data_IF_304997507956
#
_entry.id   IF_304997507956
#
_cell.length_a   1.000
_cell.length_b   1.000
_cell.length_c   1.000
_cell.angle_alpha   90.00
_cell.angle_beta   90.00
_cell.angle_gamma   90.00
#
_symmetry.space_group_name_H-M   'P 1'
#
loop_
_entity.id
_entity.type
_entity.pdbx_description
1 polymer ?
#
# COMPACT_ATOMS: atom_id res chain seq x y z
N UNK A 1 6.14 -3.61 -11.00
CA UNK A 1 5.08 -5.15 -10.65
C UNK A 1 3.59 -3.80 -9.62
N UNK A 2 2.57 -4.24 -9.76
CA UNK A 2 1.65 -3.64 -9.08
C UNK A 2 1.71 -3.74 -7.18
N UNK A 3 0.95 -3.49 -6.52
CA UNK A 3 1.34 -4.16 -5.62
C UNK A 3 0.30 -5.60 -4.69
N UNK A 4 -0.29 -5.70 -5.93
CA UNK A 4 -0.90 -7.23 -5.76
C UNK A 4 -0.03 -8.52 -6.10
N UNK A 5 0.56 -8.26 -7.05
CA UNK A 5 1.79 -9.07 -7.90
C UNK A 5 3.27 -9.01 -7.10
N UNK A 6 3.39 -7.62 -6.63
CA UNK A 6 4.26 -7.24 -5.36
C UNK A 6 4.24 -8.66 -4.24
N UNK A 7 3.23 -8.50 -3.72
CA UNK A 7 2.97 -9.12 -2.64
C UNK A 7 3.32 -10.44 -2.86
N UNK A 8 2.28 -11.06 -3.71
CA UNK A 8 2.20 -12.50 -4.16
C UNK A 8 3.84 -12.91 -4.26
N UNK A 9 4.41 -12.22 -5.16
CA UNK A 9 6.26 -12.59 -5.09
C UNK A 9 7.09 -12.37 -3.76
N UNK A 10 6.75 -11.62 -3.05
CA UNK A 10 7.12 -11.14 -1.56
C UNK A 10 6.89 -13.03 -0.97
N UNK A 11 5.78 -12.75 -1.14
CA UNK A 11 5.49 -14.18 -0.13
C UNK A 11 5.96 -15.55 -0.79
N UNK A 12 6.36 -15.46 -2.25
CA UNK A 12 7.23 -16.69 -3.42
C UNK A 12 8.51 -16.65 -2.59
N UNK A 13 9.15 -15.64 -2.66
CA UNK A 13 10.51 -15.13 -2.11
C UNK A 13 10.58 -15.56 -0.87
N UNK A 14 9.77 -15.66 -0.03
CA UNK A 14 9.79 -15.40 1.84
C UNK A 14 9.67 -17.23 1.91
N UNK A 15 8.51 -17.74 0.95
CA UNK A 15 8.46 -19.33 1.52
C UNK A 15 10.03 -19.63 0.82
N UNK A 16 10.49 -19.45 -0.16
CA UNK A 16 12.05 -19.97 -0.66
C UNK A 16 13.06 -19.81 0.37
N UNK A 17 12.99 -19.24 1.58
CA UNK A 17 13.68 -18.31 2.59
C UNK A 17 15.00 -17.29 2.33
N UNK A 18 14.37 -16.50 0.70
CA UNK A 18 15.24 -15.58 0.54
C UNK A 18 14.48 -14.25 1.10
N UNK A 19 15.36 -13.16 0.29
CA UNK A 19 15.50 -11.68 1.18
C UNK A 19 14.76 -10.88 -0.26
N UNK A 20 13.34 -10.76 -0.25
CA UNK A 20 13.18 -9.72 -1.37
C UNK A 20 13.76 -8.37 -0.77
N UNK A 21 14.16 -7.48 -1.89
CA UNK A 21 14.47 -6.15 -2.00
C UNK A 21 13.33 -5.35 -2.81
N UNK A 22 12.54 -4.45 -2.17
CA UNK A 22 11.60 -3.69 -2.79
C UNK A 22 12.12 -2.51 -3.00
N UNK A 23 11.99 -2.28 -4.40
CA UNK A 23 12.57 -1.20 -5.25
C UNK A 23 11.57 -0.63 -5.51
N UNK A 24 11.14 0.70 -5.51
CA UNK A 24 10.18 1.83 -5.75
C UNK A 24 10.28 3.38 -5.49
N UNK A 25 9.70 4.03 -5.57
CA UNK A 25 9.54 5.67 -5.08
C UNK A 25 8.86 5.69 -3.98
N UNK A 26 9.01 6.93 -3.20
CA UNK A 26 8.92 7.11 -2.07
C UNK A 26 7.12 7.04 -1.68
N UNK A 27 6.37 6.94 -0.88
CA UNK A 27 4.92 6.65 -0.93
C UNK A 27 4.45 6.20 -1.95
N UNK A 28 4.68 4.92 -2.80
CA UNK A 28 4.00 3.99 -3.63
C UNK A 28 3.01 2.51 -2.45
N UNK A 29 3.34 2.59 -1.08
CA UNK A 29 3.42 1.24 -0.22
C UNK A 29 3.60 0.52 0.45
N UNK A 30 5.69 0.83 -0.38
CA UNK A 30 6.34 -0.50 0.23
C UNK A 30 6.35 -0.89 2.12
N UNK A 31 6.44 -0.10 2.71
CA UNK A 31 6.36 -0.32 4.13
C UNK A 31 4.62 -0.53 4.71
N UNK A 32 3.69 -0.20 3.46
CA UNK A 32 1.80 -0.93 3.69
C UNK A 32 2.38 -2.27 2.98
N UNK A 33 2.89 -2.53 2.13
CA UNK A 33 3.04 -3.91 1.81
C UNK A 33 3.50 -5.04 2.83
N UNK A 34 4.61 -4.82 3.70
CA UNK A 34 5.10 -5.18 4.56
C UNK A 34 4.36 -5.56 5.50
N UNK A 35 3.31 -4.58 5.84
CA UNK A 35 2.46 -4.91 7.20
C UNK A 35 1.18 -5.51 6.30
N UNK A 36 0.90 -5.80 5.63
CA UNK A 36 -0.11 -6.62 4.29
C UNK A 36 -0.09 -8.17 5.15
N UNK A 37 1.70 -8.19 4.56
CA UNK A 37 2.06 -9.53 4.96
C UNK A 37 2.21 -9.72 6.24
N UNK A 38 2.86 -9.07 6.88
CA UNK A 38 2.76 -9.45 8.31
C UNK A 38 1.36 -9.70 9.07
N UNK A 39 0.63 -8.67 8.69
CA UNK A 39 -0.96 -8.91 9.01
C UNK A 39 -1.75 -10.13 8.52
N UNK A 40 -1.94 -10.31 7.33
CA UNK A 40 -1.80 -12.01 6.41
C UNK A 40 -1.71 -13.55 6.67
N UNK A 41 -0.12 -13.32 7.45
CA UNK A 41 0.37 -14.39 8.03
C UNK A 41 0.47 -14.26 9.81
N UNK A 42 0.27 -13.25 10.34
CA UNK A 42 -0.16 -13.12 11.94
C UNK A 42 1.10 -13.18 12.48
N UNK A 43 2.25 -12.62 11.69
CA UNK A 43 3.90 -12.04 12.20
C UNK A 43 3.48 -10.68 12.93
N UNK A 44 4.35 -10.54 13.61
CA UNK A 44 4.97 -9.30 14.27
C UNK A 44 5.88 -8.88 13.62
N UNK A 45 5.78 -7.65 13.03
CA UNK A 45 6.11 -6.70 11.87
C UNK A 45 7.13 -5.59 13.06
N UNK A 46 8.59 -5.84 12.99
CA UNK A 46 9.22 -4.84 13.21
C UNK A 46 10.46 -4.44 12.00
N UNK A 47 10.28 -2.88 12.56
CA UNK A 47 10.60 -1.75 11.30
C UNK A 47 12.26 -1.61 11.81
N UNK A 48 13.16 -1.16 11.10
CA UNK A 48 14.50 -0.68 11.12
C UNK A 48 14.17 0.59 9.83
N UNK A 49 14.44 1.49 10.11
CA UNK A 49 14.68 2.55 8.91
C UNK A 49 16.22 2.82 8.92
N UNK A 50 16.69 2.61 8.00
CA UNK A 50 18.23 2.48 7.56
C UNK A 50 18.47 4.03 7.72
N UNK A 51 18.04 4.69 7.65
CA UNK A 51 18.09 6.38 7.05
C UNK A 51 17.99 7.02 8.53
N UNK A 52 17.63 6.68 9.86
CA UNK A 52 17.84 7.09 11.23
C UNK A 52 18.37 6.51 11.57
N UNK A 53 19.28 5.51 11.27
CA UNK A 53 20.42 4.52 12.15
C UNK A 53 22.05 5.44 12.28
N UNK A 54 22.21 5.41 13.03
CA UNK A 54 24.08 6.01 13.02
C UNK A 54 24.79 4.94 13.06
N UNK A 55 26.38 5.03 12.78
CA UNK A 55 27.63 4.20 12.83
C UNK A 55 27.37 3.32 14.37
N UNK A 56 27.31 2.28 14.45
CA UNK A 56 27.36 1.55 15.81
C UNK A 56 26.20 1.33 16.38
N UNK A 57 25.11 1.87 15.94
CA UNK A 57 23.77 1.44 16.40
C UNK A 57 23.16 0.16 16.16
N UNK A 58 23.36 -0.20 15.25
CA UNK A 58 22.17 -1.72 15.06
C UNK A 58 23.05 -2.44 15.17
N UNK A 59 24.77 -2.11 14.88
CA UNK A 59 25.67 -3.13 15.66
C UNK A 59 26.31 -3.49 16.98
N UNK A 60 25.46 -2.21 17.82
CA UNK A 60 26.04 -2.21 18.96
C UNK A 60 27.08 -1.65 19.61
N UNK A 61 27.49 -0.74 20.69
CA UNK A 61 28.24 -0.09 21.38
C UNK A 61 29.03 -1.41 22.06
N UNK A 62 30.37 -0.99 21.78
CA UNK A 62 31.27 -1.84 22.46
C UNK A 62 31.50 -1.92 23.94
N UNK A 63 31.22 -2.38 24.48
CA UNK A 63 31.40 -2.63 26.62
C UNK A 63 32.56 -3.73 26.90
N UNK A 64 33.28 -3.27 27.29
CA UNK A 64 35.05 -4.36 28.13
C UNK A 64 33.87 -5.31 29.08
N UNK A 65 33.69 -6.40 29.30
CA UNK A 65 33.17 -7.03 30.31
C UNK A 65 34.68 -7.79 30.83
N UNK A 66 34.81 -8.39 31.80
CA UNK A 66 35.23 -9.37 32.60
C UNK A 66 34.83 -10.89 32.61
N UNK A 67 35.72 -11.76 31.59
CA UNK A 67 35.13 -12.84 31.50
C UNK A 67 36.16 -14.22 31.79
N UNK A 68 35.22 -14.75 33.17
CA UNK A 68 36.22 -16.16 33.61
C UNK A 68 36.23 -17.20 32.57
N UNK A 69 37.47 -17.31 32.45
CA UNK A 69 37.38 -19.11 32.08
C UNK A 69 38.14 -19.85 32.47
N UNK A 70 37.86 -21.47 32.33
CA UNK A 70 38.64 -22.17 33.36
C UNK A 70 38.92 -22.93 32.18
N UNK A 71 40.53 -23.22 32.46
CA UNK A 71 41.01 -23.78 31.22
C UNK A 71 41.24 -25.55 31.89
N UNK A 72 41.59 -26.31 31.18
CA UNK A 72 41.03 -28.00 31.35
C UNK A 72 41.77 -28.66 32.69
N UNK A 73 42.34 -27.68 33.10
CA UNK A 73 43.21 -28.20 35.05
C UNK A 73 42.56 -27.49 35.61
N UNK A 74 41.48 -26.68 35.30
CA UNK A 74 40.39 -26.43 37.07
C UNK A 74 41.04 -24.55 37.46
N UNK A 75 42.35 -24.35 36.47
CA UNK A 75 42.16 -22.93 37.17
C UNK A 75 41.56 -21.69 36.52
N UNK A 76 41.00 -21.17 36.94
CA UNK A 76 40.67 -19.64 36.67
C UNK A 76 41.48 -18.88 36.03
N UNK A 77 40.86 -17.97 35.39
CA UNK A 77 41.51 -16.89 34.76
C UNK A 77 40.55 -15.70 33.95
N UNK A 78 40.57 -14.58 34.72
CA UNK A 78 39.71 -13.46 34.14
C UNK A 78 40.58 -13.23 32.99
N UNK A 79 39.80 -12.81 31.80
CA UNK A 79 40.44 -12.11 30.66
C UNK A 79 38.86 -10.98 30.50
N UNK A 80 39.75 -9.69 30.14
CA UNK A 80 38.99 -8.93 29.60
C UNK A 80 38.37 -8.95 28.01
N UNK A 81 37.88 -9.00 27.66
CA UNK A 81 37.12 -9.07 26.09
C UNK A 81 36.06 -7.78 25.88
N UNK A 82 35.90 -7.37 24.88
CA UNK A 82 35.46 -6.48 24.08
C UNK A 82 33.69 -7.43 23.62
N UNK A 83 32.66 -7.30 24.03
CA UNK A 83 31.33 -7.63 24.20
C UNK A 83 30.51 -6.44 23.61
N UNK A 84 29.66 -6.47 22.99
CA UNK A 84 28.74 -5.74 22.16
C UNK A 84 27.18 -5.37 22.55
N UNK A 85 26.87 -4.68 22.72
CA UNK A 85 25.47 -4.45 23.56
C UNK A 85 24.50 -4.40 22.59
N UNK A 86 23.34 -5.22 22.41
CA UNK A 86 22.36 -6.18 21.46
C UNK A 86 21.86 -4.72 21.35
N UNK A 87 21.28 -3.93 20.29
CA UNK A 87 20.14 -3.04 19.75
C UNK A 87 19.28 -3.20 19.97
N UNK A 88 18.12 -2.18 21.01
CA UNK A 88 16.68 -2.64 21.41
C UNK A 88 15.61 -3.32 20.73
N UNK A 89 15.84 -3.08 19.21
CA UNK A 89 15.42 -3.84 17.92
C UNK A 89 15.30 -5.22 18.08
N UNK A 90 16.45 -5.32 18.34
CA UNK A 90 16.93 -6.70 18.04
C UNK A 90 16.95 -7.23 18.67
N UNK A 91 16.90 -6.90 19.99
CA UNK A 91 16.79 -7.49 21.34
C UNK A 91 14.46 -7.53 21.83
N UNK A 92 14.44 -6.73 20.69
CA UNK A 92 12.47 -6.52 21.10
C UNK A 92 12.21 -8.54 19.89
N UNK A 93 12.89 -8.30 18.71
CA UNK A 93 13.05 -9.70 17.77
C UNK A 93 13.37 -10.66 18.47
N UNK A 94 14.50 -10.85 18.80
CA UNK A 94 15.10 -11.52 20.15
C UNK A 94 13.26 -12.32 21.00
N UNK A 95 12.87 -11.69 21.92
CA UNK A 95 12.43 -11.65 22.78
C UNK A 95 10.67 -12.37 22.19
N UNK A 96 10.58 -11.47 21.25
CA UNK A 96 9.31 -11.94 20.48
C UNK A 96 9.17 -13.51 19.85
N UNK A 97 10.43 -13.92 19.57
CA UNK A 97 10.93 -15.40 18.70
C UNK A 97 10.74 -16.57 19.73
N UNK A 98 11.08 -15.80 21.21
CA UNK A 98 11.32 -16.68 22.60
C UNK A 98 9.57 -16.85 22.97
N UNK A 99 8.73 -15.44 23.00
CA UNK A 99 7.49 -16.10 23.18
C UNK A 99 6.58 -17.05 22.41
N UNK A 100 7.20 -17.28 21.60
CA UNK A 100 6.91 -17.92 20.40
C UNK A 100 6.36 -17.45 18.85
N UNK A 101 6.57 -15.92 19.23
CA UNK A 101 5.90 -15.76 17.38
C UNK A 101 6.67 -15.70 16.57
N UNK A 102 6.04 -15.41 15.27
CA UNK A 102 6.83 -15.44 13.89
C UNK A 102 7.15 -14.20 13.58
N UNK A 103 8.25 -13.65 13.36
CA UNK A 103 8.60 -12.12 13.35
C UNK A 103 8.92 -12.10 11.75
N UNK A 104 8.72 -10.32 11.32
CA UNK A 104 8.56 -10.13 10.14
C UNK A 104 9.32 -8.44 10.42
N UNK A 105 10.84 -9.02 9.81
CA UNK A 105 12.30 -7.59 10.15
C UNK A 105 11.98 -6.97 8.97
N UNK A 106 11.23 -5.98 8.75
CA UNK A 106 10.99 -4.83 7.77
C UNK A 106 12.36 -4.30 7.61
N UNK A 107 13.68 -3.75 6.32
CA UNK A 107 14.33 -2.82 7.03
C UNK A 107 13.93 -1.86 5.73
N UNK A 108 13.60 -0.46 5.99
CA UNK A 108 13.76 0.37 5.09
C UNK A 108 14.68 1.21 4.70
N UNK A 109 14.68 1.90 3.65
CA UNK A 109 15.36 3.24 3.22
C UNK A 109 16.96 2.21 3.30
N UNK A 110 17.28 1.06 3.10
CA UNK A 110 18.89 0.52 3.31
C UNK A 110 19.68 1.40 2.21
N UNK A 111 19.69 1.83 1.39
CA UNK A 111 20.24 2.30 0.38
C UNK A 111 20.59 3.78 1.09
N UNK A 112 19.62 4.71 1.46
CA UNK A 112 20.23 5.71 2.36
C UNK A 112 21.05 5.44 3.64
N UNK A 113 21.72 4.52 3.91
CA UNK A 113 22.07 4.19 5.62
C UNK A 113 23.42 4.90 5.37
N UNK A 114 24.15 5.20 5.96
CA UNK A 114 25.26 5.66 6.01
C UNK A 114 26.26 3.81 5.61
N UNK A 115 27.36 4.54 4.98
CA UNK A 115 27.98 3.06 4.41
C UNK A 115 28.03 1.92 5.57
N UNK A 116 29.25 2.53 6.47
CA UNK A 116 28.79 1.43 7.98
C UNK A 116 27.89 1.05 8.61
N UNK A 117 26.81 1.75 8.37
CA UNK A 117 25.43 1.29 8.56
C UNK A 117 24.74 0.13 7.75
N UNK A 118 25.42 0.19 6.51
CA UNK A 118 24.65 -0.46 5.52
C UNK A 118 25.73 -1.59 5.27
N UNK A 119 26.63 -1.58 5.61
CA UNK A 119 27.67 -3.15 5.94
C UNK A 119 26.62 -3.59 7.04
N UNK A 120 26.88 -3.39 8.34
CA UNK A 120 26.20 -3.55 9.44
C UNK A 120 24.60 -4.67 9.38
N UNK A 121 23.80 -3.75 8.46
CA UNK A 121 22.57 -4.49 8.12
C UNK A 121 22.85 -5.55 6.99
N UNK A 122 23.47 -5.38 6.27
CA UNK A 122 24.13 -6.55 5.08
C UNK A 122 24.17 -7.90 5.68
N UNK A 123 25.58 -7.33 6.79
CA UNK A 123 25.43 -8.87 8.03
C UNK A 123 24.59 -9.38 8.41
N UNK A 124 23.62 -8.60 8.71
CA UNK A 124 22.42 -8.77 9.60
C UNK A 124 21.41 -10.13 8.67
N UNK A 125 21.32 -9.13 7.52
CA UNK A 125 20.69 -9.90 6.35
C UNK A 125 21.04 -10.94 5.87
N UNK A 126 22.60 -11.23 5.87
CA UNK A 126 22.97 -12.26 4.79
C UNK A 126 23.70 -13.60 6.21
N UNK A 127 24.09 -13.10 6.82
CA UNK A 127 24.50 -13.94 7.79
C UNK A 127 24.17 -14.15 8.89
N UNK A 128 23.07 -13.77 8.64
CA UNK A 128 21.63 -13.59 10.25
C UNK A 128 22.47 -13.66 11.39
N UNK A 129 23.70 -12.83 11.37
CA UNK A 129 24.32 -12.39 13.02
C UNK A 129 25.11 -10.83 12.48
N UNK A 130 25.29 -10.43 13.93
CA UNK A 130 26.24 -8.70 13.69
C UNK A 130 26.48 -8.88 15.29
N UNK A 131 27.63 -8.71 15.34
CA UNK A 131 28.46 -8.20 16.63
C UNK A 131 28.26 -9.60 17.55
N UNK A 132 28.08 -10.85 17.41
CA UNK A 132 27.64 -11.63 18.42
C UNK A 132 26.37 -12.05 18.65
N UNK A 133 25.60 -11.03 17.86
CA UNK A 133 23.78 -11.27 18.15
C UNK A 133 23.37 -12.45 16.79
N UNK A 134 22.96 -13.33 17.29
CA UNK A 134 22.51 -14.52 16.09
C UNK A 134 20.87 -14.30 15.97
N UNK A 135 20.62 -13.95 14.63
CA UNK A 135 19.14 -13.39 14.39
C UNK A 135 18.60 -15.23 14.22
N UNK A 136 17.05 -15.35 14.82
CA UNK A 136 16.49 -17.01 14.79
C UNK A 136 16.01 -17.05 13.18
N UNK A 137 16.18 -18.15 12.48
CA UNK A 137 15.47 -18.64 11.16
C UNK A 137 14.37 -18.56 11.83
N UNK A 138 12.96 -18.48 12.40
CA UNK A 138 11.82 -17.93 12.54
C UNK A 138 11.89 -16.56 11.97
N UNK A 139 12.73 -15.93 11.94
CA UNK A 139 12.91 -14.37 11.17
C UNK A 139 12.35 -14.52 9.99
N UNK A 140 11.57 -13.52 9.46
CA UNK A 140 11.63 -13.51 7.53
C UNK A 140 12.16 -11.90 7.70
N UNK A 141 12.82 -11.44 6.72
CA UNK A 141 13.62 -10.11 6.82
C UNK A 141 12.53 -9.86 5.26
N UNK A 142 12.07 -8.28 4.78
CA UNK A 142 12.18 -7.99 3.80
C UNK A 142 12.56 -6.43 3.98
N UNK A 143 13.85 -5.96 2.49
CA UNK A 143 13.94 -4.76 2.93
C UNK A 143 13.83 -4.07 1.50
N UNK A 144 13.46 -2.85 1.71
CA UNK A 144 13.33 -1.84 1.10
C UNK A 144 14.25 -0.86 0.36
N UNK A 145 14.00 -0.32 -0.76
CA UNK A 145 14.98 0.90 -1.00
C UNK A 145 14.25 2.11 -2.25
N UNK A 146 15.17 2.98 -2.24
CA UNK A 146 14.10 4.61 -3.13
C UNK A 146 14.73 3.72 -4.67
N UNK A 147 14.79 4.24 -5.69
CA UNK A 147 15.37 3.84 -7.04
C UNK A 147 16.85 4.65 -6.91
N UNK A 148 17.59 4.28 -7.30
CA UNK A 148 18.90 4.65 -7.60
C UNK A 148 18.78 6.19 -8.53
N UNK A 149 17.96 6.47 -10.09
CA UNK A 149 17.86 7.39 -10.77
C UNK A 149 17.06 8.34 -10.12
N UNK A 150 16.56 8.35 -9.17
CA UNK A 150 16.36 9.41 -8.12
C UNK A 150 17.40 10.40 -7.86
N UNK A 151 17.26 11.21 -8.73
CA UNK A 151 18.56 12.90 -8.21
C UNK A 151 18.79 13.38 -7.03
N UNK A 152 17.41 13.08 -6.45
CA UNK A 152 16.79 13.88 -5.22
C UNK A 152 17.48 13.05 -3.98
N UNK A 153 18.26 12.27 -4.12
CA UNK A 153 18.58 11.06 -3.00
C UNK A 153 20.14 11.25 -2.97
N UNK A 154 20.72 10.97 -1.53
CA UNK A 154 22.11 10.45 -1.53
C UNK A 154 22.21 9.00 -0.92
N UNK A 155 22.02 8.37 -2.53
CA UNK A 155 21.84 7.18 -2.34
C UNK A 155 23.58 6.39 -2.60
N UNK A 156 23.74 5.28 -1.42
CA UNK A 156 24.92 4.61 -1.69
C UNK A 156 24.51 3.39 -2.71
N UNK A 157 25.24 3.26 -3.55
CA UNK A 157 25.17 2.09 -4.58
C UNK A 157 25.72 0.79 -4.03
N UNK A 158 25.26 -0.49 -4.04
CA UNK A 158 25.45 -1.18 -3.29
C UNK A 158 26.56 -1.90 -4.72
N UNK A 159 27.61 -3.07 -3.88
CA UNK A 159 28.30 -3.79 -4.24
C UNK A 159 27.52 -4.61 -5.20
N UNK A 160 28.19 -5.47 -6.20
CA UNK A 160 27.46 -6.39 -6.90
C UNK A 160 26.96 -7.50 -6.08
N UNK A 161 28.14 -7.97 -5.11
CA UNK A 161 28.32 -8.72 -4.11
C UNK A 161 26.85 -9.00 -3.11
N UNK A 162 26.60 -7.93 -2.11
CA UNK A 162 25.15 -7.21 -2.15
C UNK A 162 24.10 -7.46 -2.89
N UNK A 163 24.14 -7.20 -4.15
CA UNK A 163 22.98 -7.24 -4.95
C UNK A 163 22.75 -8.53 -5.17
N UNK A 164 23.33 -9.32 -5.23
CA UNK A 164 23.30 -11.08 -5.48
C UNK A 164 22.53 -11.44 -4.64
N UNK A 165 22.44 -10.88 -3.62
CA UNK A 165 21.91 -11.65 -2.19
C UNK A 165 20.31 -10.74 -1.91
N UNK A 166 19.80 -10.38 -3.00
CA UNK A 166 18.44 -10.12 -3.02
C UNK A 166 17.85 -10.67 -4.10
N UNK A 167 16.00 -10.40 -3.82
CA UNK A 167 15.54 -11.13 -5.10
C UNK A 167 15.15 -9.40 -5.45
N UNK A 168 15.15 -8.64 -6.46
CA UNK A 168 15.09 -7.52 -6.71
C UNK A 168 13.55 -7.15 -6.82
N UNK A 169 12.38 -6.70 -6.71
CA UNK A 169 11.14 -6.12 -6.96
C UNK A 169 10.55 -5.31 -6.93
N UNK A 170 10.52 -4.74 -8.23
CA UNK A 170 10.38 -3.68 -8.40
C UNK A 170 8.93 -3.34 -8.44
N UNK A 171 8.27 -1.92 -8.03
CA UNK A 171 6.93 -1.83 -6.93
C UNK A 171 6.75 -0.35 -7.94
N UNK A 172 5.53 -0.66 -8.78
CA UNK A 172 4.78 0.52 -9.17
C UNK A 172 3.86 0.76 -9.09
N UNK A 173 3.10 2.02 -8.58
CA UNK A 173 1.69 2.60 -8.47
C UNK A 173 1.20 2.09 -9.59
N UNK A 174 -0.06 1.73 -9.66
CA UNK A 174 -1.47 1.29 -9.77
C UNK A 174 -2.44 1.64 -9.49
N UNK A 175 -3.00 3.25 -10.38
CA UNK A 175 -4.28 4.10 -9.80
C UNK A 175 -5.48 3.16 -9.88
N UNK A 176 -5.61 1.66 -9.72
CA UNK A 176 -6.69 0.99 -10.25
C UNK A 176 -6.94 0.46 -8.48
N UNK A 177 -5.66 -0.41 -8.28
CA UNK A 177 -5.52 -1.05 -7.03
C UNK A 177 -5.41 0.12 -6.10
N UNK A 178 -4.97 1.49 -6.31
CA UNK A 178 -5.10 2.21 -5.28
C UNK A 178 -6.63 3.23 -5.02
N UNK A 179 -7.09 2.91 -6.21
CA UNK A 179 -9.03 2.97 -5.93
C UNK A 179 -9.76 2.45 -5.34
N UNK A 180 -9.17 1.02 -5.44
CA UNK A 180 -9.58 -0.28 -4.69
C UNK A 180 -9.40 0.09 -3.04
N UNK A 181 -8.25 0.16 -2.91
CA UNK A 181 -7.89 0.17 -1.40
C UNK A 181 -8.12 1.66 -0.73
N UNK A 182 -8.42 3.08 -1.77
CA UNK A 182 -9.06 4.10 -1.46
C UNK A 182 -11.00 4.15 -0.95
N UNK A 183 -11.35 3.23 -1.83
CA UNK A 183 -12.60 3.20 -1.30
C UNK A 183 -12.52 2.09 -0.57
N UNK A 184 -12.04 1.11 0.08
CA UNK A 184 -11.84 0.15 1.55
C UNK A 184 -11.13 0.96 2.95
N UNK A 185 -10.33 2.03 2.37
CA UNK A 185 -9.95 3.02 4.05
C UNK A 185 -10.52 4.04 4.26
N UNK A 186 -11.55 4.35 2.96
CA UNK A 186 -12.38 5.39 3.30
C UNK A 186 -11.68 6.81 2.55
N UNK A 187 -11.21 6.75 1.80
CA UNK A 187 -10.66 7.92 0.67
C UNK A 187 -11.96 8.95 1.02
N UNK A 188 -11.94 9.96 0.96
CA UNK A 188 -12.91 11.10 0.37
C UNK A 188 -13.47 10.57 -1.26
N UNK A 189 -14.33 10.82 -1.08
CA UNK A 189 -14.92 10.48 -2.97
C UNK A 189 -14.63 11.20 -3.84
N UNK A 190 -14.46 12.36 -3.60
CA UNK A 190 -13.90 14.03 -4.78
C UNK A 190 -12.40 13.50 -4.89
N UNK A 191 -11.51 13.04 -3.54
CA UNK A 191 -10.07 12.60 -4.05
C UNK A 191 -9.86 10.95 -4.93
N UNK A 192 -10.83 10.38 -4.80
CA UNK A 192 -11.47 9.09 -6.03
C UNK A 192 -11.53 9.43 -6.93
N UNK A 193 -12.63 10.44 -7.04
CA UNK A 193 -13.02 10.79 -8.63
C UNK A 193 -12.23 11.60 -9.14
N UNK A 194 -11.20 12.72 -8.45
CA UNK A 194 -10.57 13.33 -9.32
C UNK A 194 -8.84 12.23 -9.80
N UNK A 195 -8.69 11.57 -8.99
CA UNK A 195 -7.79 10.14 -9.22
C UNK A 195 -8.23 9.24 -10.34
N UNK A 196 -9.67 8.94 -10.64
CA UNK A 196 -10.20 8.24 -11.27
C UNK A 196 -10.28 8.71 -12.92
N UNK A 197 -10.14 10.45 -12.72
CA UNK A 197 -10.45 11.29 -14.24
C UNK A 197 -9.18 11.46 -14.35
N UNK A 198 -8.14 11.76 -13.55
CA UNK A 198 -6.42 12.12 -13.91
C UNK A 198 -5.67 10.98 -13.22
N UNK A 199 -5.71 9.65 -13.59
CA UNK A 199 -4.65 8.74 -13.13
C UNK A 199 -3.11 9.20 -13.30
N UNK A 200 -2.74 9.79 -14.43
CA UNK A 200 -1.67 10.41 -14.27
C UNK A 200 -1.03 11.48 -12.90
N UNK A 201 -2.09 11.97 -12.59
CA UNK A 201 -1.64 12.60 -11.06
C UNK A 201 -1.30 11.67 -9.66
N UNK A 202 -2.00 10.49 -10.04
CA UNK A 202 -1.57 9.82 -8.82
C UNK A 202 -0.18 9.61 -7.98
N UNK A 203 1.04 9.33 -9.49
CA UNK A 203 2.58 9.12 -9.14
C UNK A 203 2.79 10.16 -9.84
N UNK A 204 3.30 11.73 -9.43
CA UNK A 204 3.45 12.59 -10.57
C UNK A 204 4.67 13.40 -10.27
N UNK A 205 6.64 13.22 -10.94
CA UNK A 205 7.33 14.23 -10.13
C UNK A 205 7.25 15.17 -10.92
N UNK A 206 7.58 16.27 -10.04
CA UNK A 206 7.93 17.77 -10.66
C UNK A 206 9.13 18.08 -10.50
N UNK A 207 10.42 18.46 -11.56
CA UNK A 207 11.57 18.81 -10.72
C UNK A 207 12.14 20.26 -10.24
N UNK A 208 10.65 21.00 -10.23
CA UNK A 208 11.05 22.21 -8.99
C UNK A 208 9.96 22.54 -8.34
N UNK A 209 9.12 21.21 -8.25
CA UNK A 209 7.92 21.28 -6.86
C UNK A 209 7.73 19.94 -6.45
N UNK A 210 6.58 20.16 -5.68
CA UNK A 210 6.28 18.53 -4.54
C UNK A 210 5.85 17.81 -5.54
N UNK A 211 6.41 16.68 -5.29
CA UNK A 211 6.27 15.50 -6.40
C UNK A 211 4.63 14.69 -4.93
N UNK A 212 4.16 13.90 -6.22
CA UNK A 212 2.60 13.69 -5.97
C UNK A 212 2.69 12.28 -5.64
N UNK A 213 2.01 11.82 -5.04
CA UNK A 213 2.48 10.20 -4.75
C UNK A 213 0.86 9.72 -4.23
N UNK A 214 0.63 8.21 -4.05
CA UNK A 214 -0.62 7.39 -3.24
C UNK A 214 -0.73 7.96 -1.89
N UNK A 215 0.37 8.44 -0.63
CA UNK A 215 0.36 9.27 0.38
C UNK A 215 -0.16 10.91 0.46
N UNK A 216 0.31 11.37 -0.75
CA UNK A 216 0.11 12.68 -0.84
C UNK A 216 -1.72 12.56 -1.17
N UNK A 217 -2.19 11.52 -1.85
CA UNK A 217 -3.54 11.94 -1.63
C UNK A 217 -4.60 11.29 -0.17
N UNK A 218 -3.76 10.33 0.19
CA UNK A 218 -4.39 10.23 1.24
C UNK A 218 -4.71 11.52 2.84
N UNK A 219 -3.36 12.30 2.52
CA UNK A 219 -3.28 13.41 2.76
C UNK A 219 -4.41 14.50 2.77
N UNK A 220 -4.57 14.55 1.24
CA UNK A 220 -5.25 15.42 0.83
C UNK A 220 -6.83 15.43 1.19
N UNK A 221 -6.97 13.64 1.08
CA UNK A 221 -8.77 13.61 1.60
C UNK A 221 -8.65 13.87 2.78
N UNK A 222 -8.00 13.75 3.85
CA UNK A 222 -7.95 14.37 5.47
C UNK A 222 -8.46 16.26 5.23
N UNK A 223 -7.57 16.26 4.68
CA UNK A 223 -7.53 18.48 4.27
C UNK A 223 -9.05 18.64 3.87
N UNK A 224 -9.53 18.26 3.00
CA UNK A 224 -10.63 18.12 2.21
C UNK A 224 -11.81 17.85 2.72
N UNK A 225 -11.54 16.79 3.56
CA UNK A 225 -12.88 16.14 4.78
C UNK A 225 -13.02 17.62 5.91
N UNK A 226 -12.11 18.42 6.56
CA UNK A 226 -12.17 19.23 7.25
C UNK A 226 -12.45 20.63 6.67
N UNK A 227 -12.19 20.78 5.28
CA UNK A 227 -12.21 22.13 4.82
C UNK A 227 -13.35 21.84 4.33
N UNK A 228 -14.40 20.78 3.84
CA UNK A 228 -15.75 20.26 3.20
C UNK A 228 -16.79 21.02 4.41
N UNK A 229 -16.20 20.09 5.61
CA UNK A 229 -17.52 20.11 6.58
C UNK A 229 -17.24 21.39 7.48
N UNK A 230 -16.41 22.28 7.26
CA UNK A 230 -15.98 23.46 8.23
C UNK A 230 -17.51 24.50 7.70
N UNK A 231 -18.24 24.80 9.16
CA UNK A 231 -18.90 25.65 9.29
C UNK A 231 -18.67 27.17 8.96
N UNK A 232 -19.37 27.83 7.96
CA UNK A 232 -18.66 28.85 7.41
C UNK A 232 -17.24 29.20 7.07
N UNK A 233 -16.40 30.34 7.21
CA UNK A 233 -15.51 30.72 6.63
C UNK A 233 -14.46 30.83 7.20
N UNK A 234 -13.99 29.67 8.06
CA UNK A 234 -12.84 29.29 8.71
C UNK A 234 -11.52 28.74 7.87
N UNK A 235 -11.73 28.54 6.69
CA UNK A 235 -10.41 28.66 6.09
C UNK A 235 -10.72 29.29 5.25
N UNK A 236 -10.55 30.13 3.87
CA UNK A 236 -10.60 30.65 2.46
C UNK A 236 -9.99 29.80 1.31
N UNK A 237 -10.64 29.69 0.29
CA UNK A 237 -10.05 28.72 -0.36
C UNK A 237 -8.75 29.40 -0.94
N UNK A 238 -7.96 30.12 -0.96
CA UNK A 238 -6.90 30.57 -1.11
C UNK A 238 -6.23 29.60 0.26
N UNK A 239 -6.30 29.82 1.49
CA UNK A 239 -5.14 28.90 2.52
C UNK A 239 -5.69 27.01 1.82
N UNK A 240 -7.31 26.90 1.53
CA UNK A 240 -7.14 25.21 1.12
C UNK A 240 -6.16 24.95 -0.08
N UNK A 241 -6.11 25.96 -1.24
CA UNK A 241 -5.12 25.72 -2.02
C UNK A 241 -3.95 26.05 -1.73
N UNK A 242 -3.28 26.94 -0.95
CA UNK A 242 -1.87 26.59 -0.36
C UNK A 242 -1.31 25.39 0.19
N UNK A 243 -2.39 25.09 1.40
CA UNK A 243 -2.32 23.64 2.00
C UNK A 243 -1.98 22.42 1.09
N UNK A 244 -3.10 22.53 -0.46
CA UNK A 244 -3.16 20.95 -1.15
C UNK A 244 -1.97 21.47 -1.83
N UNK A 245 -1.37 22.48 -2.64
CA UNK A 245 -0.31 22.92 -3.20
C UNK A 245 0.94 22.26 -2.78
N UNK A 246 0.70 22.10 -0.88
CA UNK A 246 2.04 21.75 -0.04
C UNK A 246 2.13 20.17 0.17
N UNK A 247 0.93 19.35 -0.43
CA UNK A 247 0.91 18.37 -0.89
C UNK A 247 1.08 17.43 -2.03
N UNK A 248 1.25 18.18 -3.03
CA UNK A 248 0.72 17.52 -4.65
C UNK A 248 1.49 18.34 -5.71
N UNK A 249 2.19 19.76 -4.94
CA UNK A 249 2.46 20.50 -5.90
C UNK A 249 1.37 21.18 -7.01
N UNK A 250 1.97 22.87 -7.54
CA UNK A 250 1.34 23.67 -7.54
C UNK A 250 -0.14 22.83 -8.88
N UNK A 251 0.65 22.35 -9.87
CA UNK A 251 -0.48 22.45 -11.18
C UNK A 251 -1.54 21.32 -10.95
N UNK A 252 -1.38 20.32 -9.84
CA UNK A 252 -1.99 19.09 -9.26
C UNK A 252 -3.21 19.58 -8.40
N UNK A 253 -2.80 21.24 -7.49
CA UNK A 253 -3.79 21.82 -6.63
C UNK A 253 -4.56 22.51 -7.66
N UNK A 254 -4.07 22.79 -8.36
CA UNK A 254 -4.93 24.13 -8.84
C UNK A 254 -6.04 23.28 -9.80
N UNK A 255 -5.55 21.91 -10.75
CA UNK A 255 -6.39 20.91 -10.87
C UNK A 255 -7.33 20.59 -10.15
N UNK A 256 -7.04 20.16 -9.10
CA UNK A 256 -7.82 19.54 -7.85
C UNK A 256 -9.12 20.45 -7.24
N UNK A 257 -8.56 21.56 -7.24
CA UNK A 257 -9.58 22.59 -6.32
C UNK A 257 -10.33 23.12 -7.36
N UNK A 258 -9.79 23.32 -9.09
CA UNK A 258 -10.97 23.58 -10.03
C UNK A 258 -11.61 22.42 -10.25
N UNK A 259 -11.52 21.36 -10.01
CA UNK A 259 -12.17 19.90 -10.38
C UNK A 259 -13.66 19.88 -9.22
N UNK A 260 -12.98 20.22 -7.25
CA UNK A 260 -14.13 20.18 -6.52
C UNK A 260 -14.83 20.89 -6.32
N UNK A 261 -14.66 22.20 -7.00
CA UNK A 261 -15.61 23.38 -7.58
C UNK A 261 -16.32 23.85 -8.60
N UNK A 262 -15.94 22.36 -9.76
CA UNK A 262 -16.87 22.33 -10.92
C UNK A 262 -18.38 21.17 -10.93
N UNK A 263 -19.21 22.05 -11.48
CA UNK A 263 -20.71 21.69 -11.19
C UNK A 263 -20.32 20.02 -11.90
N UNK A 264 -19.16 19.40 -11.83
CA UNK A 264 -19.50 18.00 -12.47
C UNK A 264 -20.77 17.28 -11.78
N UNK A 265 -21.59 16.49 -12.73
CA UNK A 265 -22.47 16.09 -12.17
C UNK A 265 -21.73 14.47 -11.47
N UNK A 266 -22.11 14.45 -9.85
CA UNK A 266 -22.00 13.46 -9.26
C UNK A 266 -22.07 11.89 -9.78
N UNK A 267 -20.89 11.21 -9.48
CA UNK A 267 -20.69 9.51 -9.46
C UNK A 267 -22.45 8.71 -9.62
N UNK A 268 -22.58 8.27 -10.42
CA UNK A 268 -24.13 7.43 -10.20
C UNK A 268 -23.70 6.45 -8.54
N UNK A 269 -24.61 6.72 -8.25
CA UNK A 269 -24.53 6.09 -6.63
C UNK A 269 -25.90 4.82 -7.06
N UNK A 270 -25.65 4.01 -5.71
CA UNK A 270 -26.45 2.89 -5.78
C UNK A 270 -27.69 3.52 -4.90
N UNK A 271 -28.05 4.33 -4.42
CA UNK A 271 -29.25 5.10 -4.00
C UNK A 271 -29.56 5.86 -5.16
N UNK A 272 -29.60 6.11 -6.60
CA UNK A 272 -29.86 6.59 -8.03
C UNK A 272 -30.34 5.65 -8.19
N UNK A 273 -30.10 4.19 -8.65
CA UNK A 273 -29.89 3.27 -9.06
C UNK A 273 -32.04 2.39 -8.38
N UNK A 274 -31.35 2.63 -7.35
CA UNK A 274 -32.77 2.27 -6.24
C UNK A 274 -33.69 2.97 -6.54
N UNK A 275 -33.68 4.46 -6.49
CA UNK A 275 -34.67 5.24 -6.92
C UNK A 275 -34.99 5.12 -8.44
N UNK A 276 -34.16 5.32 -9.36
CA UNK A 276 -34.72 4.85 -10.95
C UNK A 276 -35.69 3.17 -11.05
N UNK A 277 -35.17 2.23 -10.08
CA UNK A 277 -36.21 1.05 -10.34
C UNK A 277 -37.59 1.47 -9.88
N UNK A 278 -37.65 2.17 -8.74
CA UNK A 278 -39.09 2.84 -8.16
C UNK A 278 -40.14 2.81 -8.89
N UNK A 279 -39.83 3.21 -10.45
CA UNK A 279 -40.73 3.57 -11.48
C UNK A 279 -40.52 2.49 -12.72
N UNK A 280 -41.26 1.94 -13.42
CA UNK A 280 -41.51 0.99 -14.26
C UNK A 280 -40.37 1.69 -15.94
N UNK A 281 -39.62 0.78 -16.21
CA UNK A 281 -38.62 1.04 -17.15
C UNK A 281 -37.59 2.02 -16.78
N UNK A 282 -37.48 2.61 -15.48
CA UNK A 282 -36.76 3.43 -15.63
C UNK A 282 -35.07 3.13 -15.09
N UNK A 283 -34.43 2.23 -15.26
CA UNK A 283 -33.06 1.54 -15.53
C UNK A 283 -32.83 2.09 -16.24
N UNK A 284 -33.79 1.97 -17.76
CA UNK A 284 -33.51 2.51 -19.08
C UNK A 284 -33.61 3.65 -19.44
N UNK A 285 -33.97 5.04 -18.20
CA UNK A 285 -33.86 6.22 -18.61
C UNK A 285 -32.41 6.61 -17.92
N UNK A 286 -31.56 5.94 -17.17
CA UNK A 286 -30.15 5.74 -16.72
C UNK A 286 -29.12 5.61 -17.97
N UNK A 287 -29.87 5.13 -19.16
CA UNK A 287 -28.76 4.41 -20.08
C UNK A 287 -28.25 5.97 -20.93
N UNK A 288 -28.71 6.89 -20.96
CA UNK A 288 -28.14 7.92 -21.59
C UNK A 288 -27.16 8.57 -20.58
N UNK A 289 -27.58 8.68 -19.41
CA UNK A 289 -26.28 8.92 -17.94
C UNK A 289 -25.00 8.09 -17.97
N UNK A 290 -25.45 6.52 -18.33
CA UNK A 290 -24.23 5.86 -18.35
C UNK A 290 -23.65 5.80 -19.39
N UNK A 291 -24.15 6.32 -21.04
CA UNK A 291 -23.58 6.24 -22.29
C UNK A 291 -22.97 7.99 -22.24
N UNK A 292 -22.71 9.00 -21.64
CA UNK A 292 -22.04 10.14 -21.50
C UNK A 292 -21.00 10.07 -20.17
N UNK A 293 -21.06 9.24 -19.52
CA UNK A 293 -19.90 8.79 -18.79
C UNK A 293 -18.65 8.09 -19.23
N UNK A 294 -17.42 8.84 -18.66
CA UNK A 294 -16.43 7.80 -18.64
C UNK A 294 -15.91 6.34 -18.61
N UNK A 295 -15.72 5.93 -18.80
CA UNK A 295 -15.31 4.44 -18.53
C UNK A 295 -14.51 3.82 -17.24
N UNK A 296 -13.81 5.01 -16.81
CA UNK A 296 -13.50 4.83 -15.54
C UNK A 296 -14.31 5.68 -14.13
N UNK A 297 -14.99 6.80 -14.78
CA UNK A 297 -16.15 6.81 -13.67
C UNK A 297 -17.34 5.97 -13.40
N UNK A 298 -17.13 5.13 -14.51
CA UNK A 298 -18.65 4.02 -14.37
C UNK A 298 -17.44 2.85 -13.54
N UNK A 299 -16.53 2.70 -13.79
CA UNK A 299 -16.15 1.35 -13.11
C UNK A 299 -15.54 1.70 -11.55
N UNK A 300 -15.57 3.25 -11.09
CA UNK A 300 -15.54 3.31 -9.97
C UNK A 300 -16.76 3.55 -9.00
N UNK A 301 -17.90 3.62 -10.29
CA UNK A 301 -19.03 3.89 -9.52
C UNK A 301 -19.76 2.56 -9.16
N UNK A 302 -19.62 1.69 -9.93
CA UNK A 302 -19.60 0.34 -9.89
C UNK A 302 -18.94 -0.63 -8.75
N UNK A 303 -17.47 -0.14 -8.42
CA UNK A 303 -17.12 -0.32 -7.28
C UNK A 303 -17.61 0.13 -5.94
N UNK A 304 -17.82 0.98 -5.65
CA UNK A 304 -18.27 1.73 -4.68
C UNK A 304 -19.75 1.11 -4.65
N UNK A 305 -20.75 0.57 -5.19
CA UNK A 305 -22.31 -0.16 -5.01
C UNK A 305 -21.36 -1.62 -4.70
N UNK A 306 -20.36 -2.26 -5.39
CA UNK A 306 -20.53 -3.33 -4.87
C UNK A 306 -19.48 -3.26 -3.08
N UNK A 307 -18.86 -2.37 -3.28
CA UNK A 307 -18.56 -2.02 -1.75
C UNK A 307 -19.73 -2.10 -0.96
N UNK A 308 -20.43 -1.01 -1.00
CA UNK A 308 -21.46 -0.94 -0.34
C UNK A 308 -22.71 -2.18 0.05
N UNK A 309 -22.85 -2.66 -1.40
CA UNK A 309 -23.36 -4.44 -1.01
C UNK A 309 -23.23 -5.78 -0.46
N UNK A 310 -21.48 -5.47 -0.44
CA UNK A 310 -21.27 -6.39 0.43
C UNK A 310 -20.78 -6.11 1.85
N UNK A 311 -21.49 -4.60 2.38
CA UNK A 311 -21.69 -4.68 3.94
C UNK A 311 -23.16 -5.19 4.16
N UNK A 312 -24.05 -4.77 3.45
CA UNK A 312 -25.15 -5.36 3.83
C UNK A 312 -26.25 -5.15 2.46
N UNK A 313 -26.40 -6.40 1.77
CA UNK A 313 -27.19 -6.62 0.60
C UNK A 313 -28.47 -7.69 1.15
N UNK A 314 -29.22 -7.66 0.12
CA UNK A 314 -30.19 -8.82 -0.10
C UNK A 314 -30.18 -9.46 -1.42
N UNK A 315 -30.89 -10.08 -2.25
CA UNK A 315 -30.78 -10.59 -3.40
C UNK A 315 -31.60 -9.46 -4.29
N UNK A 316 -32.78 -8.85 -3.80
CA UNK A 316 -33.32 -8.12 -4.84
C UNK A 316 -32.73 -6.69 -4.95
N UNK A 317 -31.41 -6.48 -3.77
CA UNK A 317 -30.81 -4.93 -4.07
C UNK A 317 -29.75 -5.70 -5.09
N UNK A 318 -28.92 -6.89 -5.23
CA UNK A 318 -28.12 -7.31 -5.73
C UNK A 318 -28.40 -7.35 -7.06
N UNK A 319 -29.54 -7.91 -7.54
CA UNK A 319 -30.45 -7.94 -8.62
C UNK A 319 -30.43 -7.14 -9.60
N UNK A 320 -30.81 -5.74 -8.63
CA UNK A 320 -30.77 -4.34 -9.57
C UNK A 320 -29.76 -3.89 -9.82
N UNK A 321 -28.30 -3.96 -9.76
CA UNK A 321 -27.30 -3.99 -9.88
C UNK A 321 -27.05 -4.48 -10.97
N UNK A 322 -26.98 -5.61 -11.19
CA UNK A 322 -27.12 -6.32 -12.47
C UNK A 322 -27.86 -5.92 -13.25
N UNK A 323 -29.01 -5.82 -13.38
CA UNK A 323 -29.87 -4.86 -14.28
C UNK A 323 -29.45 -3.72 -14.53
N UNK A 324 -28.44 -2.93 -13.36
CA UNK A 324 -28.07 -1.39 -13.84
C UNK A 324 -26.56 -1.87 -14.56
N UNK A 325 -25.71 -3.26 -14.44
CA UNK A 325 -24.85 -3.57 -15.28
C UNK A 325 -24.94 -3.51 -16.53
N UNK A 326 -26.39 -3.88 -16.84
CA UNK A 326 -26.47 -4.34 -18.23
C UNK A 326 -26.80 -2.97 -19.20
N UNK A 327 -26.23 -1.70 -18.82
CA UNK A 327 -26.58 -0.59 -18.92
C UNK A 327 -24.90 -0.27 -19.82
N UNK A 328 -23.97 -0.79 -19.13
CA UNK A 328 -22.15 -0.72 -19.17
C UNK A 328 -21.94 -1.13 -20.12
N UNK A 329 -20.77 -0.73 -20.97
CA UNK A 329 -20.10 -1.66 -22.42
C UNK A 329 -19.41 -2.68 -21.83
N UNK A 330 -19.54 -3.67 -22.61
CA UNK A 330 -19.33 -4.81 -22.83
C UNK A 330 -18.13 -5.52 -21.81
N UNK A 331 -17.00 -4.64 -22.29
CA UNK A 331 -15.55 -5.17 -21.70
C UNK A 331 -15.61 -4.46 -20.08
N UNK A 332 -16.42 -3.38 -20.11
CA UNK A 332 -16.23 -2.64 -18.51
C UNK A 332 -17.40 -3.45 -17.82
N UNK A 333 -18.41 -4.33 -18.23
CA UNK A 333 -19.40 -4.80 -17.71
C UNK A 333 -18.50 -6.39 -16.82
N UNK A 334 -18.09 -6.89 -18.08
CA UNK A 334 -16.89 -7.99 -18.11
C UNK A 334 -15.75 -8.18 -16.83
N UNK A 335 -15.44 -6.75 -17.07
CA UNK A 335 -14.22 -6.44 -15.74
C UNK A 335 -14.78 -6.23 -14.25
N UNK A 336 -16.02 -5.61 -14.50
CA UNK A 336 -16.99 -5.59 -12.69
C UNK A 336 -17.45 -6.69 -12.19
N UNK A 337 -17.76 -7.81 -13.49
CA UNK A 337 -18.20 -9.30 -12.82
C UNK A 337 -17.20 -9.93 -12.19
N UNK A 338 -15.72 -9.73 -13.31
CA UNK A 338 -14.90 -10.87 -12.93
C UNK A 338 -14.60 -9.96 -11.34
N UNK A 339 -14.22 -8.75 -10.88
CA UNK A 339 -14.20 -7.92 -9.41
C UNK A 339 -15.15 -8.65 -8.80
N UNK A 340 -16.67 -8.47 -8.72
CA UNK A 340 -17.76 -9.16 -8.30
C UNK A 340 -17.52 -10.76 -7.89
N UNK A 341 -17.33 -11.66 -8.92
CA UNK A 341 -16.53 -12.84 -8.57
C UNK A 341 -15.42 -12.81 -7.55
N UNK A 342 -14.61 -12.50 -7.69
CA UNK A 342 -13.23 -12.39 -7.22
C UNK A 342 -12.36 -11.66 -5.45
N UNK A 343 -13.59 -10.79 -5.18
CA UNK A 343 -13.18 -9.79 -4.01
C UNK A 343 -14.42 -10.05 -3.64
N UNK A 344 -15.80 -9.40 -3.73
CA UNK A 344 -17.10 -9.70 -3.02
C UNK A 344 -17.81 -10.66 -3.06
N UNK A 345 -16.87 -11.50 -2.07
CA UNK A 345 -17.80 -13.32 -1.75
C UNK A 345 -19.58 -12.95 -1.41
N UNK A 346 -20.19 -11.98 -0.77
CA UNK A 346 -21.53 -11.90 -0.12
C UNK A 346 -22.45 -11.30 -1.04
N UNK A 347 -21.86 -10.77 -2.03
CA UNK A 347 -22.56 -10.32 -3.09
C UNK A 347 -22.36 -11.56 -4.08
N UNK A 348 -21.67 -12.34 -5.07
CA UNK A 348 -21.38 -13.25 -5.20
C UNK A 348 -22.42 -14.36 -5.39
N UNK A 349 -22.76 -14.31 -3.69
CA UNK A 349 -23.31 -15.50 -3.45
C UNK A 349 -24.64 -15.09 -4.08
N UNK A 350 -25.41 -14.03 -4.12
CA UNK A 350 -26.70 -13.94 -4.96
C UNK A 350 -26.77 -13.52 -5.68
N UNK A 351 -25.28 -12.82 -6.87
CA UNK A 351 -25.34 -12.95 -8.23
C UNK A 351 -25.49 -14.56 -8.61
N UNK A 352 -25.16 -15.51 -7.81
CA UNK A 352 -25.12 -17.15 -8.73
C UNK A 352 -26.57 -17.22 -8.77
N UNK A 353 -27.34 -17.09 -8.24
CA UNK A 353 -28.58 -17.45 -7.75
C UNK A 353 -29.43 -16.50 -9.16
N UNK A 354 -28.73 -15.28 -9.66
CA UNK A 354 -29.51 -14.38 -10.71
C UNK A 354 -29.49 -14.86 -11.92
N UNK A 355 -30.66 -15.17 -12.50
CA UNK A 355 -30.99 -15.27 -14.15
C UNK A 355 -30.28 -14.96 -14.77
N UNK A 356 -30.43 -13.57 -14.36
CA UNK A 356 -29.56 -12.20 -15.87
C UNK A 356 -28.05 -12.45 -15.36
N UNK A 357 -27.54 -12.18 -14.18
CA UNK A 357 -26.19 -12.77 -13.78
C UNK A 357 -25.48 -13.50 -14.82
N UNK A 358 -26.60 -14.53 -15.13
CA UNK A 358 -25.56 -16.00 -15.55
C UNK A 358 -26.06 -16.00 -17.08
N UNK A 359 -26.96 -15.26 -17.41
CA UNK A 359 -27.06 -15.03 -18.70
C UNK A 359 -26.24 -14.19 -19.56
N UNK A 360 -25.60 -12.85 -18.82
CA UNK A 360 -24.57 -12.13 -19.10
C UNK A 360 -23.04 -12.33 -18.99
N UNK A 361 -22.98 -13.70 -17.71
CA UNK A 361 -21.39 -13.76 -17.64
C UNK A 361 -21.48 -14.92 -18.51
N UNK A 362 -22.12 -15.82 -19.21
CA UNK A 362 -21.74 -16.22 -20.39
C UNK A 362 -21.95 -15.75 -21.73
N UNK A 363 -22.90 -14.83 -21.84
CA UNK A 363 -22.41 -13.64 -22.92
C UNK A 363 -21.02 -13.32 -23.06
N UNK A 364 -20.60 -12.98 -22.41
CA UNK A 364 -18.93 -12.51 -22.12
C UNK A 364 -18.11 -13.43 -22.21
N UNK A 365 -18.10 -14.95 -22.23
CA UNK A 365 -16.88 -15.46 -22.51
C UNK A 365 -16.75 -16.37 -23.77
N UNK A 366 -17.88 -15.58 -24.75
CA UNK A 366 -17.99 -16.19 -26.25
C UNK A 366 -17.17 -15.01 -26.85
#
# INVERSE_FOLDING_TARGET
MNFIDTMASVELVLAANQVPLLVGETGIGKTSLAARVATVHDWELVTIDGNLLKEGEIGGLPTVESVTHTDGRGNTHSVKTTVYAVHHTLEHVAQAVDKGRQVLLFIDEINRAEHAVQQELMNLILNREINGFSLSDQVRIIAAMNPEDSFDYQTIDMDPAQQNRFVWLYMNADYMQWIDWAISAGIEEKVIEFISSYPEYLNQRHEDDIDATPRSFERVSGLYTIYKNQDGSAYSRDVFMHVIRGNVGKLIAEAFVNFIESDQEPLITFDDVLAAVQKPGAIMSMAEQVKSESPTRLYVAAKNMLHRLNRNSNAEEVHHFIEFLTLYPGDLRVAVMKDLRNTYERVYAYAIEDDLFIDIFFEAQK
#
